data_IF_083976767139
#
_entry.id   IF_083976767139
#
_cell.length_a   1.000
_cell.length_b   1.000
_cell.length_c   1.000
_cell.angle_alpha   90.00
_cell.angle_beta   90.00
_cell.angle_gamma   90.00
#
_symmetry.space_group_name_H-M   'P 1'
#
loop_
_entity.id
_entity.type
_entity.pdbx_description
1 polymer ?
#
# COMPACT_ATOMS: atom_id res chain seq x y z
N UNK A 1 -13.88 -53.00 -61.65
CA UNK A 1 -12.54 -53.67 -61.81
C UNK A 1 -12.91 -54.31 -59.98
N UNK A 2 -13.66 -54.96 -59.90
CA UNK A 2 -13.46 -56.76 -59.84
C UNK A 2 -12.62 -56.80 -58.77
N UNK A 3 -12.70 -57.56 -57.44
CA UNK A 3 -13.07 -59.07 -57.11
C UNK A 3 -13.00 -59.12 -55.71
N UNK A 4 -13.76 -59.49 -54.94
CA UNK A 4 -14.39 -60.52 -54.48
C UNK A 4 -13.64 -62.10 -54.21
N UNK A 5 -13.56 -62.29 -52.98
CA UNK A 5 -13.91 -63.83 -52.74
C UNK A 5 -13.72 -63.78 -50.78
N UNK A 6 -14.64 -63.94 -50.23
CA UNK A 6 -15.31 -65.77 -49.93
C UNK A 6 -14.57 -66.61 -48.75
N UNK A 7 -15.00 -66.43 -47.77
CA UNK A 7 -15.30 -67.65 -46.93
C UNK A 7 -14.54 -68.45 -45.79
N UNK A 8 -15.11 -69.11 -45.00
CA UNK A 8 -15.48 -70.28 -44.63
C UNK A 8 -15.03 -70.53 -42.73
N UNK A 9 -16.40 -70.75 -42.39
CA UNK A 9 -16.20 -71.29 -40.83
C UNK A 9 -15.75 -73.27 -41.48
N UNK A 10 -15.66 -73.61 -40.20
CA UNK A 10 -17.22 -74.54 -39.61
C UNK A 10 -16.37 -75.14 -37.81
N UNK A 11 -18.05 -75.42 -37.88
CA UNK A 11 -18.28 -76.43 -36.73
C UNK A 11 -17.93 -76.36 -35.46
N UNK A 12 -18.29 -76.14 -34.46
CA UNK A 12 -19.30 -77.31 -33.45
C UNK A 12 -18.58 -78.91 -33.20
N UNK A 13 -18.09 -78.65 -31.83
CA UNK A 13 -18.64 -79.55 -31.04
C UNK A 13 -19.06 -79.45 -29.59
N UNK A 14 -19.99 -79.81 -29.36
CA UNK A 14 -20.92 -79.97 -27.82
C UNK A 14 -20.14 -81.31 -27.36
N UNK A 15 -19.76 -81.95 -26.08
CA UNK A 15 -19.87 -82.93 -25.36
C UNK A 15 -20.66 -82.33 -23.64
N UNK A 16 -20.79 -83.41 -22.89
CA UNK A 16 -21.91 -82.91 -22.04
C UNK A 16 -21.29 -82.81 -20.65
N UNK A 17 -22.29 -81.82 -20.16
CA UNK A 17 -22.50 -82.14 -18.72
C UNK A 17 -22.03 -83.37 -17.93
N UNK A 18 -21.68 -83.11 -16.78
CA UNK A 18 -21.59 -83.85 -15.27
C UNK A 18 -21.53 -82.90 -14.29
N UNK A 19 -22.82 -82.73 -13.57
CA UNK A 19 -22.95 -82.16 -12.31
C UNK A 19 -22.18 -82.41 -11.08
N UNK A 20 -21.36 -81.78 -10.15
CA UNK A 20 -21.07 -82.67 -9.19
C UNK A 20 -21.54 -81.07 -8.42
N UNK A 21 -22.36 -80.89 -6.84
CA UNK A 21 -22.66 -79.89 -6.35
C UNK A 21 -21.46 -80.38 -5.24
N UNK A 22 -20.56 -78.95 -4.58
CA UNK A 22 -20.05 -79.09 -3.43
C UNK A 22 -20.29 -78.06 -3.09
N UNK A 23 -21.28 -77.89 -1.90
CA UNK A 23 -21.86 -77.03 -0.98
C UNK A 23 -20.43 -76.69 -0.26
N UNK A 24 -19.55 -75.75 -0.19
CA UNK A 24 -18.73 -74.97 0.63
C UNK A 24 -19.22 -73.72 1.08
N UNK A 25 -19.30 -73.76 2.26
CA UNK A 25 -20.05 -72.70 2.81
C UNK A 25 -18.70 -71.25 3.48
N UNK A 26 -18.47 -70.75 2.31
CA UNK A 26 -17.66 -69.91 2.68
C UNK A 26 -18.20 -68.16 3.39
N UNK A 27 -17.24 -67.96 4.37
CA UNK A 27 -17.69 -66.88 5.80
C UNK A 27 -17.04 -66.31 4.61
N UNK A 28 -18.06 -64.67 4.20
CA UNK A 28 -17.82 -63.50 3.75
C UNK A 28 -17.10 -62.95 5.22
N UNK A 29 -15.83 -63.18 5.20
CA UNK A 29 -14.89 -61.84 5.91
C UNK A 29 -15.20 -60.66 5.25
N UNK A 30 -15.78 -59.75 5.87
CA UNK A 30 -15.93 -58.10 5.46
C UNK A 30 -14.24 -57.79 5.82
N UNK A 31 -13.37 -58.46 4.78
CA UNK A 31 -11.91 -57.69 4.83
C UNK A 31 -12.10 -55.64 4.53
N UNK A 32 -12.60 -54.94 5.52
CA UNK A 32 -12.44 -53.99 5.49
C UNK A 32 -10.76 -53.63 4.71
N UNK A 33 -10.71 -53.55 3.68
CA UNK A 33 -9.73 -53.22 2.65
C UNK A 33 -9.48 -51.50 3.46
N UNK A 34 -8.80 -51.15 4.86
CA UNK A 34 -8.25 -50.06 4.82
C UNK A 34 -7.15 -49.88 3.73
N UNK A 35 -7.49 -48.94 2.60
CA UNK A 35 -6.46 -48.34 1.46
C UNK A 35 -5.69 -47.60 2.13
N UNK A 36 -4.72 -47.99 1.79
CA UNK A 36 -3.37 -47.67 2.67
C UNK A 36 -3.12 -46.27 2.26
N UNK A 37 -3.70 -45.51 3.07
CA UNK A 37 -3.32 -43.69 2.71
C UNK A 37 -2.00 -43.62 2.41
N UNK A 38 -1.98 -43.55 0.77
CA UNK A 38 -0.86 -43.65 -0.24
C UNK A 38 0.01 -42.08 0.86
N UNK A 39 1.05 -41.90 1.90
CA UNK A 39 1.21 -40.44 2.35
C UNK A 39 2.18 -39.74 1.00
N UNK A 40 2.48 -40.17 0.34
CA UNK A 40 3.35 -39.80 -0.86
C UNK A 40 2.08 -38.65 -2.10
N UNK A 41 0.38 -39.37 -1.53
CA UNK A 41 -0.68 -38.44 -2.36
C UNK A 41 -0.79 -37.12 -1.49
N UNK A 42 -1.00 -37.07 -0.51
CA UNK A 42 -1.27 -36.14 0.40
C UNK A 42 -0.44 -34.82 -0.11
N UNK A 43 1.15 -35.23 0.04
CA UNK A 43 2.62 -34.48 -0.19
C UNK A 43 2.11 -33.55 -1.36
N UNK A 44 1.81 -34.49 -2.50
CA UNK A 44 1.87 -33.82 -3.96
C UNK A 44 1.07 -33.03 -3.82
N UNK A 45 -0.33 -33.27 -3.32
CA UNK A 45 -1.30 -32.20 -3.05
C UNK A 45 -1.12 -31.16 -2.69
N UNK A 46 -0.34 -31.28 -1.21
CA UNK A 46 0.45 -29.91 -0.49
C UNK A 46 1.49 -29.24 -1.22
N UNK A 47 1.84 -29.89 -2.40
CA UNK A 47 2.88 -28.96 -2.86
C UNK A 47 2.25 -28.46 -4.63
N UNK A 48 1.72 -28.96 -4.94
CA UNK A 48 0.50 -28.05 -6.08
C UNK A 48 -0.35 -26.51 -5.14
N UNK A 49 -0.85 -26.99 -3.74
CA UNK A 49 -1.58 -25.57 -3.18
C UNK A 49 -0.23 -24.72 -2.97
N UNK A 50 0.93 -25.13 -2.55
CA UNK A 50 2.09 -24.13 -2.41
C UNK A 50 2.62 -23.42 -3.34
N UNK A 51 2.07 -23.89 -4.75
CA UNK A 51 2.04 -23.36 -6.40
C UNK A 51 1.14 -22.68 -6.51
N UNK A 52 -0.56 -22.99 -6.49
CA UNK A 52 -1.60 -22.06 -6.86
C UNK A 52 -1.19 -21.00 -5.21
N UNK A 53 -0.76 -20.73 -4.25
CA UNK A 53 -0.42 -19.56 -3.45
C UNK A 53 0.53 -18.52 -4.14
N UNK A 54 1.62 -19.11 -4.39
CA UNK A 54 2.63 -18.64 -5.20
C UNK A 54 1.96 -17.88 -6.33
N UNK A 55 1.14 -18.12 -7.44
CA UNK A 55 0.30 -17.53 -8.04
C UNK A 55 -0.80 -16.42 -7.66
N UNK A 56 -1.17 -16.31 -6.54
CA UNK A 56 -2.43 -16.06 -6.09
C UNK A 56 -3.66 -16.86 -6.38
N UNK A 57 -3.17 -18.26 -6.33
CA UNK A 57 -4.96 -18.50 -6.88
C UNK A 57 -5.40 -18.95 -5.59
N UNK A 58 -5.83 -18.40 -4.72
CA UNK A 58 -6.27 -18.89 -3.42
C UNK A 58 -7.41 -19.99 -3.41
N UNK A 59 -8.44 -20.00 -4.25
CA UNK A 59 -9.41 -20.68 -4.15
C UNK A 59 -8.77 -22.04 -4.43
N UNK A 60 -7.80 -22.21 -5.58
CA UNK A 60 -7.62 -23.60 -6.17
C UNK A 60 -6.42 -23.94 -4.92
N UNK A 61 -5.51 -23.14 -4.10
CA UNK A 61 -4.22 -23.83 -3.29
C UNK A 61 -5.03 -23.80 -2.30
N UNK A 62 -6.58 -23.32 -1.26
CA UNK A 62 -7.40 -24.16 -0.49
C UNK A 62 -8.28 -25.64 -0.78
N UNK A 63 -8.46 -25.78 -2.18
CA UNK A 63 -8.94 -26.94 -2.56
C UNK A 63 -7.81 -28.28 -2.51
N UNK A 64 -6.82 -27.50 -2.91
CA UNK A 64 -5.98 -29.13 -2.95
C UNK A 64 -5.29 -28.43 -1.53
N UNK A 65 -5.29 -27.82 -1.00
CA UNK A 65 -4.70 -28.24 0.66
C UNK A 65 -6.19 -28.94 1.39
N UNK A 66 -7.24 -29.01 1.34
CA UNK A 66 -8.37 -29.92 1.49
C UNK A 66 -8.07 -31.31 1.02
N UNK A 67 -7.78 -31.23 -0.21
CA UNK A 67 -7.58 -32.65 -0.66
C UNK A 67 -6.49 -33.35 -0.14
N UNK A 68 -5.00 -32.25 0.64
CA UNK A 68 -3.80 -33.22 1.33
C UNK A 68 -4.16 -33.46 2.53
N UNK A 69 -5.44 -32.69 3.10
CA UNK A 69 -5.82 -33.23 4.84
C UNK A 69 -6.59 -34.63 4.45
N UNK A 70 -7.46 -34.59 3.26
CA UNK A 70 -8.63 -35.76 3.52
C UNK A 70 -7.15 -37.15 2.97
N UNK A 71 -6.24 -37.00 2.72
CA UNK A 71 -4.91 -38.10 2.04
C UNK A 71 -4.14 -38.10 2.93
N UNK A 72 -3.82 -37.22 4.53
CA UNK A 72 -3.10 -37.69 4.95
C UNK A 72 -3.27 -37.87 6.67
N UNK A 73 -2.55 -38.72 7.21
CA UNK A 73 -2.95 -38.93 8.64
C UNK A 73 -2.66 -38.26 9.28
N UNK A 74 -2.95 -37.71 10.40
CA UNK A 74 -2.70 -37.06 11.72
C UNK A 74 -1.28 -36.87 12.28
N UNK A 75 -0.35 -36.03 12.64
CA UNK A 75 -1.15 -34.62 12.64
C UNK A 75 -1.06 -33.61 11.32
N UNK A 76 -0.48 -34.50 10.59
CA UNK A 76 -0.55 -33.59 8.73
C UNK A 76 -1.64 -33.16 8.46
N UNK A 77 -2.66 -34.28 8.09
CA UNK A 77 -4.13 -33.64 8.34
C UNK A 77 -4.68 -32.56 9.06
N UNK A 78 -4.22 -32.32 10.23
CA UNK A 78 -4.54 -30.54 10.53
C UNK A 78 -3.57 -29.77 10.08
N UNK A 79 -2.37 -29.81 10.03
CA UNK A 79 -1.72 -28.66 9.31
C UNK A 79 -2.21 -28.60 7.78
N UNK A 80 -2.53 -29.30 7.03
CA UNK A 80 -3.24 -28.79 5.71
C UNK A 80 -4.70 -28.34 6.22
N UNK A 81 -5.14 -29.00 6.74
CA UNK A 81 -6.30 -28.13 7.33
C UNK A 81 -6.47 -26.22 7.92
N UNK A 82 -5.18 -26.37 8.70
CA UNK A 82 -4.82 -25.28 8.80
C UNK A 82 -4.40 -24.19 7.58
N UNK A 83 -3.62 -24.75 6.71
CA UNK A 83 -3.30 -24.41 5.43
C UNK A 83 -4.44 -23.78 4.71
N UNK A 84 -5.32 -24.70 4.19
CA UNK A 84 -6.75 -24.70 3.44
C UNK A 84 -7.26 -23.29 4.29
N UNK A 85 -7.68 -22.96 5.25
CA UNK A 85 -8.49 -22.08 6.38
C UNK A 85 -7.83 -20.57 5.63
N UNK A 86 -6.57 -20.50 5.96
CA UNK A 86 -5.66 -19.59 5.55
C UNK A 86 -5.92 -18.77 4.16
N UNK A 87 -5.74 -20.20 3.32
CA UNK A 87 -5.89 -20.05 1.74
C UNK A 87 -7.59 -19.59 1.63
N UNK A 88 -8.15 -20.05 2.56
CA UNK A 88 -9.99 -19.29 1.89
C UNK A 88 -9.84 -18.18 2.63
N UNK A 89 -9.00 -18.15 3.49
CA UNK A 89 -9.49 -16.25 4.12
C UNK A 89 -8.51 -15.19 3.23
N UNK A 90 -7.53 -15.64 2.90
CA UNK A 90 -7.00 -14.89 1.43
C UNK A 90 -7.65 -14.66 0.57
N UNK A 91 -8.77 -15.84 0.23
CA UNK A 91 -9.78 -15.82 -1.31
C UNK A 91 -11.05 -14.69 -0.58
N UNK A 92 -11.29 -14.42 0.64
CA UNK A 92 -12.14 -13.43 1.00
C UNK A 92 -13.31 -14.83 1.50
N UNK A 93 -12.83 -16.50 1.62
CA UNK A 93 -14.37 -17.17 1.87
C UNK A 93 -14.27 -17.18 3.31
N UNK A 94 -14.57 -16.06 4.43
CA UNK A 94 -14.44 -16.59 5.77
C UNK A 94 -15.26 -17.75 6.39
N UNK A 95 -16.64 -18.02 5.88
CA UNK A 95 -17.26 -19.06 6.37
C UNK A 95 -16.37 -20.17 5.90
N UNK A 96 -15.91 -21.13 5.02
CA UNK A 96 -15.03 -22.14 5.12
C UNK A 96 -13.65 -21.85 5.67
N UNK A 97 -13.23 -20.99 5.71
CA UNK A 97 -12.10 -20.34 6.19
C UNK A 97 -12.02 -20.79 7.91
N UNK A 98 -13.52 -20.71 8.53
CA UNK A 98 -13.69 -20.59 10.04
C UNK A 98 -13.78 -22.35 9.90
N UNK A 99 -14.30 -23.09 9.33
CA UNK A 99 -14.52 -24.32 9.60
C UNK A 99 -13.35 -25.06 9.41
N UNK A 100 -12.60 -24.70 8.44
CA UNK A 100 -11.24 -25.65 8.51
C UNK A 100 -9.80 -25.04 9.66
N UNK A 101 -10.10 -23.57 10.09
CA UNK A 101 -9.35 -23.42 11.25
C UNK A 101 -9.72 -23.93 12.75
N UNK A 102 -11.13 -24.11 12.83
CA UNK A 102 -11.84 -24.72 14.01
C UNK A 102 -11.34 -26.57 14.02
N UNK A 103 -11.65 -27.24 12.66
CA UNK A 103 -11.31 -28.60 12.53
C UNK A 103 -9.72 -28.61 12.85
N UNK A 104 -9.09 -27.72 12.27
CA UNK A 104 -7.65 -27.85 12.45
C UNK A 104 -7.00 -28.24 14.01
N UNK A 105 -7.53 -27.98 14.90
CA UNK A 105 -6.73 -27.12 16.14
C UNK A 105 -6.77 -28.52 16.79
N UNK A 106 -7.71 -29.54 16.92
CA UNK A 106 -7.52 -30.40 18.04
C UNK A 106 -6.41 -31.06 17.75
N UNK A 107 -5.77 -31.79 16.26
CA UNK A 107 -4.28 -32.26 16.06
C UNK A 107 -3.08 -31.21 16.09
N UNK A 108 -3.69 -30.12 16.45
CA UNK A 108 -2.17 -29.22 16.31
C UNK A 108 -1.48 -28.73 17.71
N UNK A 109 -0.08 -28.56 17.57
CA UNK A 109 0.58 -28.62 18.52
C UNK A 109 1.31 -27.26 18.60
N UNK A 110 2.74 -26.96 18.96
CA UNK A 110 3.60 -25.67 19.40
C UNK A 110 3.80 -24.71 18.29
N UNK A 111 4.40 -24.35 16.84
CA UNK A 111 4.34 -23.30 16.27
C UNK A 111 2.79 -23.18 15.40
N UNK A 112 2.33 -24.37 15.03
CA UNK A 112 1.06 -24.73 14.27
C UNK A 112 -0.32 -24.24 15.10
N UNK A 113 -0.08 -24.65 16.23
CA UNK A 113 -1.21 -24.05 17.30
C UNK A 113 -1.39 -22.84 17.11
N UNK A 114 -0.10 -21.77 17.60
CA UNK A 114 -0.22 -20.38 17.74
C UNK A 114 -0.44 -20.09 16.00
N UNK A 115 -0.17 -20.39 15.18
CA UNK A 115 -0.59 -20.43 13.92
C UNK A 115 -2.47 -20.17 13.42
N UNK A 116 -2.88 -21.04 14.18
CA UNK A 116 -3.95 -21.14 14.54
C UNK A 116 -4.76 -20.45 15.00
N UNK A 117 -4.19 -20.06 16.21
CA UNK A 117 -4.76 -18.55 17.18
C UNK A 117 -4.43 -17.19 15.95
N UNK A 118 -3.19 -17.07 15.67
CA UNK A 118 -3.12 -15.95 15.04
C UNK A 118 -4.74 -16.30 14.00
N UNK A 119 -4.47 -17.11 13.36
CA UNK A 119 -5.68 -17.19 11.96
C UNK A 119 -7.08 -17.19 12.51
N UNK A 120 -7.59 -17.53 14.09
CA UNK A 120 -8.70 -17.10 14.60
C UNK A 120 -8.89 -15.60 14.84
N UNK A 121 -7.66 -14.93 14.99
CA UNK A 121 -7.81 -13.37 15.18
C UNK A 121 -7.88 -12.79 13.90
N UNK A 122 -7.41 -13.23 12.76
CA UNK A 122 -7.71 -13.09 11.33
C UNK A 122 -9.21 -13.25 11.06
N UNK A 123 -9.64 -13.90 10.94
CA UNK A 123 -10.89 -14.25 10.93
C UNK A 123 -12.12 -12.97 11.85
N UNK A 124 -11.76 -12.94 13.18
CA UNK A 124 -12.44 -11.93 13.61
C UNK A 124 -12.48 -10.61 13.02
N UNK A 125 -10.91 -10.26 12.64
CA UNK A 125 -10.95 -9.03 11.68
C UNK A 125 -11.44 -8.93 10.56
N UNK A 126 -11.68 -9.82 9.95
CA UNK A 126 -12.24 -10.35 8.48
C UNK A 126 -13.83 -10.11 8.71
N UNK A 127 -14.41 -10.39 10.25
CA UNK A 127 -15.67 -10.62 10.29
C UNK A 127 -16.32 -8.84 10.58
N UNK A 128 -15.06 -8.19 10.96
CA UNK A 128 -15.37 -6.80 11.00
C UNK A 128 -15.22 -6.79 12.72
N UNK A 129 -14.98 -7.49 13.26
CA UNK A 129 -14.50 -7.55 14.56
C UNK A 129 -12.86 -7.30 15.40
N UNK A 130 -12.92 -5.89 15.21
CA UNK A 130 -10.98 -5.60 15.32
C UNK A 130 -11.18 -5.64 17.32
N UNK A 131 -12.23 -5.67 17.80
CA UNK A 131 -11.92 -5.25 19.34
C UNK A 131 -11.71 -6.35 19.54
N UNK A 132 -12.52 -8.06 19.23
CA UNK A 132 -12.11 -9.19 19.47
C UNK A 132 -11.23 -9.84 19.15
N UNK A 133 -10.64 -9.02 17.60
CA UNK A 133 -9.20 -9.04 17.07
C UNK A 133 -8.18 -8.90 18.00
N UNK A 134 -8.23 -7.74 18.72
CA UNK A 134 -7.06 -7.63 19.37
C UNK A 134 -7.20 -8.82 21.14
N UNK A 135 -8.05 -8.68 21.64
CA UNK A 135 -8.63 -9.26 22.21
C UNK A 135 -7.86 -11.37 21.69
N UNK A 136 -8.40 -11.44 21.18
CA UNK A 136 -7.21 -12.54 20.86
C UNK A 136 -5.80 -12.74 20.77
N UNK A 137 -5.53 -11.63 20.11
CA UNK A 137 -4.04 -11.52 19.93
C UNK A 137 -3.39 -11.09 21.37
N UNK A 138 -4.06 -10.86 22.26
CA UNK A 138 -3.41 -10.38 23.74
C UNK A 138 -3.45 -11.75 24.66
N UNK A 139 -3.76 -13.09 23.91
CA UNK A 139 -3.22 -13.90 24.72
C UNK A 139 -2.29 -14.71 24.17
N UNK A 140 -1.67 -14.62 22.90
CA UNK A 140 -0.32 -15.23 22.08
C UNK A 140 0.77 -14.32 22.41
N UNK A 141 1.87 -15.08 22.98
CA UNK A 141 3.13 -14.24 23.01
C UNK A 141 3.60 -13.84 21.70
N UNK A 142 4.00 -12.56 21.05
CA UNK A 142 4.42 -11.82 19.83
C UNK A 142 5.77 -12.25 19.80
N UNK A 143 6.13 -13.56 19.92
CA UNK A 143 7.54 -14.11 19.33
C UNK A 143 8.23 -14.97 18.88
N UNK A 144 8.99 -14.84 18.24
CA UNK A 144 9.73 -16.25 17.32
C UNK A 144 8.44 -15.93 16.44
N UNK A 145 8.52 -17.36 15.27
CA UNK A 145 7.91 -17.47 13.93
C UNK A 145 6.51 -16.45 13.70
N UNK A 146 5.85 -16.63 14.67
CA UNK A 146 4.32 -15.25 14.51
C UNK A 146 4.69 -13.94 14.92
N UNK A 147 5.19 -13.68 14.92
CA UNK A 147 5.91 -12.48 16.05
C UNK A 147 5.80 -11.10 14.50
N UNK A 148 6.09 -11.33 13.30
CA UNK A 148 5.92 -10.34 12.71
C UNK A 148 4.16 -10.38 11.97
N UNK A 149 3.82 -11.55 11.91
CA UNK A 149 1.96 -11.27 11.70
C UNK A 149 1.43 -10.75 13.13
N UNK A 150 1.74 -10.89 13.88
CA UNK A 150 0.90 -10.81 15.20
C UNK A 150 1.18 -9.24 15.20
N UNK A 151 2.28 -8.86 15.06
CA UNK A 151 2.29 -7.44 15.27
C UNK A 151 1.99 -6.46 13.75
N UNK A 152 1.37 -7.29 12.90
CA UNK A 152 0.62 -6.69 11.43
C UNK A 152 -0.60 -6.72 11.57
N UNK A 153 -1.05 -7.70 12.68
CA UNK A 153 -2.54 -7.82 12.15
C UNK A 153 -2.78 -7.59 13.57
N UNK A 154 -2.58 -6.94 14.73
CA UNK A 154 -2.66 -6.07 15.59
C UNK A 154 -2.31 -4.43 15.05
N UNK A 155 -1.79 -4.04 14.23
CA UNK A 155 -1.53 -2.89 13.47
C UNK A 155 -2.99 -3.21 12.39
N UNK A 156 -3.67 -3.76 11.79
CA UNK A 156 -4.52 -3.46 11.41
C UNK A 156 -6.06 -3.99 11.95
N UNK A 157 -6.13 -4.45 13.17
CA UNK A 157 -6.96 -4.15 13.99
C UNK A 157 -6.77 -2.96 14.70
N UNK A 158 -5.74 -1.94 15.06
CA UNK A 158 -5.39 -0.46 15.93
C UNK A 158 -6.53 0.36 14.32
N UNK A 159 -6.00 0.01 12.99
CA UNK A 159 -6.37 0.86 12.09
C UNK A 159 -8.03 0.57 11.72
N UNK A 160 -8.37 -0.47 11.90
CA UNK A 160 -9.75 -0.91 11.94
C UNK A 160 -10.66 0.14 13.01
N UNK A 161 -10.01 0.00 14.59
CA UNK A 161 -10.94 1.21 15.44
C UNK A 161 -10.43 2.43 15.53
N UNK A 162 -10.02 3.31 14.61
CA UNK A 162 -8.96 4.44 13.96
C UNK A 162 -8.36 4.54 15.48
N UNK A 163 -7.14 3.51 16.05
CA UNK A 163 -6.48 4.29 16.96
C UNK A 163 -4.78 4.02 15.85
N UNK A 164 -4.59 5.22 14.99
CA UNK A 164 -3.91 5.40 13.98
C UNK A 164 -2.35 5.23 14.45
N UNK A 165 -2.11 6.51 15.52
CA UNK A 165 -1.07 6.31 15.98
C UNK A 165 -0.23 4.86 16.77
N UNK A 166 -1.15 4.17 17.74
CA UNK A 166 -0.72 2.89 17.81
C UNK A 166 -0.47 1.93 17.14
N UNK A 167 -1.24 1.91 15.73
CA UNK A 167 -1.24 0.89 14.72
C UNK A 167 0.08 1.29 13.82
N UNK A 168 0.39 2.33 13.72
CA UNK A 168 2.03 3.20 13.35
C UNK A 168 3.18 2.25 14.12
N UNK A 169 2.53 2.33 15.52
CA UNK A 169 3.65 2.12 16.72
C UNK A 169 3.82 0.60 16.18
N UNK A 170 2.45 0.04 16.44
CA UNK A 170 2.93 -1.56 15.88
C UNK A 170 3.27 -1.98 14.52
N UNK A 171 3.04 -0.99 13.41
CA UNK A 171 3.85 -1.31 11.99
C UNK A 171 5.73 -1.16 12.31
N UNK A 172 5.97 -0.11 13.68
CA UNK A 172 7.36 0.04 13.33
C UNK A 172 7.75 -1.05 14.53
N UNK A 173 7.08 -1.65 15.56
CA UNK A 173 7.66 -2.42 16.32
C UNK A 173 7.74 -4.24 15.07
N UNK A 174 6.89 -4.27 14.26
CA UNK A 174 7.07 -5.29 13.26
C UNK A 174 8.39 -5.52 12.55
N UNK A 175 8.94 -4.26 12.36
CA UNK A 175 10.57 -4.08 11.53
C UNK A 175 11.60 -5.16 12.05
N UNK A 176 11.39 -5.29 13.35
CA UNK A 176 12.52 -5.80 14.24
C UNK A 176 12.58 -6.98 13.79
N UNK A 177 11.21 -7.85 13.61
CA UNK A 177 10.74 -9.24 13.00
C UNK A 177 11.24 -9.83 11.86
N UNK A 178 11.49 -8.50 11.08
CA UNK A 178 11.51 -9.19 9.48
C UNK A 178 12.93 -9.18 9.10
N UNK A 179 13.15 -10.19 8.32
CA UNK A 179 14.63 -10.64 8.45
C UNK A 179 15.12 -10.29 7.57
N UNK A 180 14.68 -9.40 6.10
CA UNK A 180 15.27 -9.19 5.11
C UNK A 180 15.34 -7.73 4.65
N UNK A 181 15.80 -6.85 3.64
CA UNK A 181 15.64 -5.68 3.55
C UNK A 181 14.36 -5.51 2.38
N UNK A 182 14.10 -6.69 1.62
CA UNK A 182 12.40 -6.56 0.82
C UNK A 182 11.58 -6.11 1.92
N UNK A 183 11.75 -7.50 2.63
CA UNK A 183 10.57 -7.26 3.63
C UNK A 183 10.09 -6.50 4.44
N UNK A 184 11.34 -5.88 4.82
CA UNK A 184 11.31 -4.10 5.38
C UNK A 184 10.77 -3.08 4.32
N UNK A 185 11.33 -3.31 3.33
CA UNK A 185 10.33 -1.85 2.27
C UNK A 185 9.20 -2.43 1.77
N UNK A 186 8.66 -3.58 1.77
CA UNK A 186 7.10 -4.02 1.31
C UNK A 186 6.62 -3.60 3.05
N UNK A 187 7.08 -3.55 3.91
CA UNK A 187 6.01 -3.37 4.99
C UNK A 187 6.17 -1.73 5.11
N UNK A 188 7.14 -0.39 4.77
CA UNK A 188 6.93 0.46 5.16
C UNK A 188 6.13 1.00 3.90
N UNK A 189 6.22 0.46 2.94
CA UNK A 189 5.28 1.09 1.47
C UNK A 189 3.77 0.21 1.92
N UNK A 190 3.07 -0.87 3.09
CA UNK A 190 2.06 -0.96 3.29
C UNK A 190 1.81 -0.16 4.32
N UNK A 191 2.78 0.43 5.42
CA UNK A 191 2.28 1.11 6.18
C UNK A 191 1.76 2.83 5.54
N UNK A 192 2.47 3.19 4.92
CA UNK A 192 2.83 4.46 3.87
C UNK A 192 1.11 4.27 3.13
N UNK A 193 0.85 3.40 2.40
CA UNK A 193 -0.66 3.04 1.40
C UNK A 193 -1.26 3.21 2.39
N UNK A 194 -1.42 2.40 3.87
CA UNK A 194 -2.62 2.61 4.89
C UNK A 194 -2.70 4.14 5.52
N UNK A 195 -1.44 4.68 5.21
CA UNK A 195 -1.46 6.22 5.77
C UNK A 195 -2.16 7.14 5.27
N UNK A 196 -2.18 6.82 4.13
CA UNK A 196 -2.16 7.61 2.57
C UNK A 196 -3.97 7.41 2.78
N UNK A 197 -4.28 6.39 2.52
CA UNK A 197 -5.92 5.80 2.68
C UNK A 197 -6.27 6.86 3.96
N UNK A 198 -5.75 6.37 5.22
CA UNK A 198 -6.56 7.08 6.35
C UNK A 198 -6.63 8.85 6.21
N UNK A 199 -5.56 9.59 5.86
CA UNK A 199 -5.24 10.50 5.13
C UNK A 199 -6.57 11.25 4.56
N UNK A 200 -7.01 10.31 3.48
CA UNK A 200 -7.52 11.07 2.44
C UNK A 200 -9.38 10.46 2.80
N UNK A 201 -9.17 9.38 3.99
CA UNK A 201 -10.64 9.52 4.74
C UNK A 201 -10.88 10.48 5.43
N UNK A 202 -10.45 11.97 5.50
CA UNK A 202 -9.83 12.59 6.81
C UNK A 202 -9.63 12.64 8.40
N UNK A 203 -8.27 11.09 8.43
CA UNK A 203 -8.49 10.85 9.74
C UNK A 203 -7.34 12.48 9.68
N UNK A 204 -6.81 12.74 11.88
CA UNK A 204 -6.67 13.96 11.96
C UNK A 204 -5.14 13.32 11.41
N UNK A 205 -4.57 12.11 11.94
CA UNK A 205 -2.77 11.67 11.91
C UNK A 205 -2.11 12.50 12.67
N UNK A 206 -2.62 13.42 14.12
CA UNK A 206 -1.89 13.85 14.47
C UNK A 206 -1.21 13.28 15.75
N UNK A 207 0.21 13.11 15.96
CA UNK A 207 0.87 12.39 16.68
C UNK A 207 0.58 13.06 18.19
N UNK A 208 0.65 12.22 18.73
CA UNK A 208 0.94 12.75 20.20
C UNK A 208 2.13 13.46 20.95
N UNK A 209 2.24 14.65 21.64
CA UNK A 209 3.38 14.72 22.33
C UNK A 209 4.40 13.69 23.03
N UNK A 210 4.04 12.25 23.37
CA UNK A 210 4.71 11.32 23.53
C UNK A 210 4.95 10.47 22.77
N UNK A 211 4.52 10.30 21.51
CA UNK A 211 4.72 9.64 20.02
C UNK A 211 6.45 9.24 20.17
N UNK A 212 6.92 7.72 19.42
CA UNK A 212 8.39 7.93 19.00
C UNK A 212 8.18 9.01 17.88
N UNK A 213 9.76 9.02 17.59
CA UNK A 213 9.99 9.77 16.45
C UNK A 213 9.79 9.21 15.35
N UNK A 214 9.75 8.22 15.23
CA UNK A 214 9.42 7.46 14.00
C UNK A 214 7.82 7.42 13.82
N UNK A 215 7.14 6.72 15.05
CA UNK A 215 5.58 7.08 14.88
C UNK A 215 5.35 8.80 14.44
N UNK A 216 6.41 9.38 14.62
CA UNK A 216 5.66 11.03 14.69
C UNK A 216 6.21 11.44 13.29
N UNK A 217 7.10 11.02 12.94
CA UNK A 217 7.53 11.55 11.24
C UNK A 217 6.50 10.83 10.04
N UNK A 218 6.31 9.14 10.27
CA UNK A 218 5.19 8.71 9.64
C UNK A 218 4.13 9.77 9.33
N UNK A 219 2.98 9.59 10.45
CA UNK A 219 2.29 10.52 10.71
C UNK A 219 2.13 11.79 10.06
N UNK A 220 3.21 13.05 10.57
CA UNK A 220 3.65 13.91 10.13
C UNK A 220 3.28 13.79 8.41
N UNK A 221 4.19 13.22 7.89
CA UNK A 221 4.38 13.23 7.20
C UNK A 221 3.14 12.76 5.56
N UNK A 222 2.50 11.93 6.20
CA UNK A 222 0.71 11.80 5.60
C UNK A 222 0.03 12.76 5.89
N UNK A 223 0.29 13.37 6.92
CA UNK A 223 -0.67 14.95 6.61
C UNK A 223 0.24 15.73 5.84
N UNK A 224 1.51 16.04 5.67
CA UNK A 224 1.84 16.85 4.48
C UNK A 224 1.64 16.84 3.26
N UNK A 225 1.21 15.19 2.83
CA UNK A 225 0.63 14.85 1.48
C UNK A 225 -0.62 15.01 1.47
N UNK A 226 -1.39 15.04 2.40
CA UNK A 226 -2.76 15.21 1.97
C UNK A 226 -2.95 16.68 1.88
N UNK A 227 -2.75 17.36 2.90
CA UNK A 227 -2.93 18.74 2.70
C UNK A 227 -2.25 19.81 1.77
N UNK A 228 -1.89 20.09 0.85
CA UNK A 228 -1.45 20.71 0.15
C UNK A 228 -0.79 20.89 -1.69
N UNK A 229 -0.79 22.17 -2.06
CA UNK A 229 -0.35 22.34 -3.26
C UNK A 229 0.86 21.67 -3.23
N UNK A 230 1.38 21.44 -4.77
CA UNK A 230 2.95 20.61 -4.96
C UNK A 230 4.16 21.87 -4.87
N UNK A 231 4.00 22.84 -4.70
CA UNK A 231 4.93 23.62 -4.63
C UNK A 231 5.21 24.07 -2.89
N UNK A 232 4.67 24.50 -2.02
CA UNK A 232 4.33 24.16 -0.91
C UNK A 232 4.80 23.07 -0.56
N UNK A 233 4.32 21.77 -1.09
CA UNK A 233 4.74 20.56 -0.59
C UNK A 233 5.78 20.17 -0.53
N UNK A 234 6.78 20.92 -1.56
CA UNK A 234 8.09 20.49 -1.49
C UNK A 234 8.90 20.70 -0.81
N UNK A 235 8.95 22.34 -0.31
CA UNK A 235 9.70 23.34 1.09
C UNK A 235 8.92 22.30 2.61
N UNK A 236 7.89 22.22 2.98
CA UNK A 236 7.64 21.45 3.88
C UNK A 236 8.10 19.97 4.00
N UNK A 237 8.16 19.24 2.79
CA UNK A 237 9.08 17.78 2.47
C UNK A 237 10.57 17.63 3.26
N UNK A 238 11.62 18.56 2.64
CA UNK A 238 12.95 19.35 3.05
C UNK A 238 12.63 19.28 4.54
N UNK A 239 11.80 19.99 4.99
CA UNK A 239 11.79 20.77 6.67
C UNK A 239 11.43 19.20 7.42
N UNK A 240 10.55 18.45 6.56
CA UNK A 240 10.26 16.85 7.24
C UNK A 240 11.50 16.40 7.22
N UNK A 241 12.26 16.36 6.37
CA UNK A 241 13.76 15.71 6.10
C UNK A 241 14.76 16.12 6.90
N UNK A 242 14.90 17.32 7.12
CA UNK A 242 15.63 18.17 8.49
C UNK A 242 14.96 17.32 9.61
N UNK A 243 14.14 17.43 9.86
CA UNK A 243 13.25 17.09 11.57
C UNK A 243 13.66 15.49 11.57
N UNK A 244 13.53 14.98 10.68
CA UNK A 244 13.65 13.69 10.45
C UNK A 244 14.81 13.02 9.61
N UNK A 245 16.17 12.97 9.90
CA UNK A 245 17.05 13.04 8.76
C UNK A 245 17.30 11.33 9.00
N UNK A 246 16.91 10.36 9.87
CA UNK A 246 17.37 8.80 10.28
C UNK A 246 16.06 8.30 9.82
N UNK A 247 14.91 8.74 9.32
CA UNK A 247 13.91 8.37 9.55
C UNK A 247 13.80 7.35 8.21
N UNK A 248 13.14 6.24 8.74
CA UNK A 248 12.94 5.37 7.61
C UNK A 248 12.28 5.18 5.71
N UNK A 249 11.84 6.09 5.91
CA UNK A 249 10.98 7.13 4.75
C UNK A 249 12.13 7.78 3.81
N UNK A 250 12.98 7.86 4.86
CA UNK A 250 13.92 9.33 3.38
C UNK A 250 14.33 8.02 2.72
N UNK A 251 14.39 6.86 2.60
CA UNK A 251 15.17 5.42 1.86
C UNK A 251 14.22 5.21 0.59
N UNK A 252 12.42 4.99 1.03
CA UNK A 252 11.41 4.14 0.69
C UNK A 252 10.87 5.01 0.18
N UNK A 253 10.21 6.20 0.89
CA UNK A 253 8.86 7.10 0.49
C UNK A 253 9.54 8.18 -0.49
N UNK A 254 10.30 9.08 0.51
CA UNK A 254 10.81 10.14 0.51
C UNK A 254 11.06 10.84 -0.97
N UNK A 255 12.04 10.31 -1.63
CA UNK A 255 12.51 9.94 -3.08
C UNK A 255 11.09 10.20 -4.03
N UNK A 256 10.40 9.12 -4.43
CA UNK A 256 9.03 9.43 -4.95
C UNK A 256 8.46 10.49 -4.67
N UNK A 257 8.08 10.81 -3.73
CA UNK A 257 7.20 12.22 -3.36
C UNK A 257 8.10 12.99 -3.98
N UNK A 258 8.78 13.70 -3.73
CA UNK A 258 10.34 14.39 -4.00
C UNK A 258 10.22 15.14 -5.79
N UNK A 259 9.98 13.43 -6.48
CA UNK A 259 10.02 13.26 -7.93
C UNK A 259 8.72 13.46 -8.21
N UNK A 260 7.39 13.09 -7.71
CA UNK A 260 6.03 13.79 -8.02
C UNK A 260 5.84 15.30 -7.81
N UNK A 261 6.74 16.33 -7.00
CA UNK A 261 7.20 17.44 -6.44
C UNK A 261 7.33 18.16 -7.69
N UNK A 262 8.59 17.50 -7.99
CA UNK A 262 9.69 17.50 -9.91
C UNK A 262 8.69 17.70 -10.66
N UNK A 263 7.87 16.63 -10.94
CA UNK A 263 6.69 16.20 -12.41
C UNK A 263 6.02 17.43 -12.43
N UNK A 264 4.92 17.93 -11.18
CA UNK A 264 3.98 18.70 -10.67
C UNK A 264 5.34 20.61 -11.08
N UNK A 265 6.30 20.48 -10.83
CA UNK A 265 6.65 21.95 -10.52
C UNK A 265 7.68 22.24 -12.10
N UNK A 266 7.33 21.32 -13.01
CA UNK A 266 7.60 21.07 -14.94
C UNK A 266 6.42 21.62 -15.16
N UNK A 267 5.18 21.83 -14.94
CA UNK A 267 3.85 22.45 -15.23
C UNK A 267 3.03 23.06 -14.05
N UNK A 268 3.19 24.61 -13.93
CA UNK A 268 2.86 25.09 -12.47
C UNK A 268 1.53 24.97 -12.65
N UNK A 269 0.27 24.79 -11.66
CA UNK A 269 -0.95 24.65 -11.99
C UNK A 269 -1.81 25.94 -11.26
N UNK A 270 -0.80 27.28 -10.66
CA UNK A 270 -1.73 28.48 -10.31
C UNK A 270 0.23 29.11 -10.27
N UNK A 271 0.29 30.55 -11.21
CA UNK A 271 0.93 31.50 -11.39
C UNK A 271 0.59 32.30 -11.39
N UNK A 272 1.04 33.37 -10.01
CA UNK A 272 1.20 34.58 -9.50
C UNK A 272 1.78 35.37 -10.15
N UNK A 273 1.38 36.52 -10.45
CA UNK A 273 1.89 37.62 -10.58
C UNK A 273 1.84 38.68 -9.89
N UNK A 274 3.09 39.51 -9.90
CA UNK A 274 2.97 40.69 -8.45
C UNK A 274 3.84 41.77 -9.09
N UNK A 275 2.75 42.95 -9.06
CA UNK A 275 2.84 43.91 -10.13
C UNK A 275 2.31 45.06 -9.41
N UNK A 276 2.95 46.16 -9.29
CA UNK A 276 3.01 47.65 -8.76
C UNK A 276 1.43 47.84 -9.99
N UNK A 277 0.36 47.31 -9.73
CA UNK A 277 -1.19 48.11 -10.60
C UNK A 277 -1.78 49.08 -10.08
N UNK A 278 -1.11 49.71 -8.80
CA UNK A 278 -1.82 50.95 -8.63
C UNK A 278 -0.71 51.76 -7.85
N UNK A 279 -1.24 53.50 -8.01
CA UNK A 279 0.28 54.31 -7.38
C UNK A 279 1.23 54.65 -8.36
N UNK A 280 2.07 55.43 -7.84
CA UNK A 280 3.18 55.91 -9.70
C UNK A 280 3.57 55.12 -10.50
N UNK A 281 3.72 53.89 -10.16
CA UNK A 281 4.62 52.26 -10.81
C UNK A 281 3.36 52.04 -11.89
N UNK A 282 1.62 52.40 -11.46
CA UNK A 282 0.83 51.69 -12.39
C UNK A 282 0.71 51.56 -13.53
N UNK A 283 1.26 52.67 -14.06
CA UNK A 283 1.72 52.52 -15.73
C UNK A 283 2.86 51.22 -16.07
N UNK A 284 3.49 51.28 -15.44
CA UNK A 284 4.57 49.89 -15.59
C UNK A 284 4.40 48.50 -15.56
N UNK A 285 3.91 48.60 -14.08
CA UNK A 285 2.98 46.85 -14.02
C UNK A 285 1.76 46.87 -14.32
N UNK A 286 0.76 47.44 -15.39
CA UNK A 286 0.21 47.45 -16.27
C UNK A 286 1.06 46.59 -17.67
N UNK A 287 2.00 47.20 -18.26
CA UNK A 287 2.68 46.97 -19.21
C UNK A 287 3.09 45.96 -19.00
N UNK A 288 3.61 45.58 -17.91
CA UNK A 288 3.77 44.24 -18.07
C UNK A 288 3.22 42.83 -17.96
N UNK A 289 1.68 43.72 -17.20
CA UNK A 289 1.22 42.53 -17.23
C UNK A 289 0.12 42.28 -18.32
N UNK A 290 0.16 43.12 -18.98
CA UNK A 290 -0.73 43.17 -20.02
C UNK A 290 0.47 42.36 -21.25
N UNK A 291 1.47 42.70 -21.42
CA UNK A 291 2.59 41.56 -22.32
C UNK A 291 2.62 40.03 -21.88
N UNK A 292 2.92 39.84 -20.91
CA UNK A 292 2.25 38.58 -19.70
C UNK A 292 1.03 38.12 -20.54
N UNK A 293 0.06 38.90 -20.08
CA UNK A 293 -1.18 38.46 -20.35
C UNK A 293 -1.36 37.54 -22.16
N UNK A 294 -0.96 38.28 -23.24
CA UNK A 294 -0.59 38.59 -24.34
C UNK A 294 0.03 37.09 -24.85
N UNK A 295 1.54 36.98 -24.42
CA UNK A 295 2.14 35.63 -24.33
C UNK A 295 1.57 34.60 -23.98
N UNK A 296 0.75 34.73 -22.69
CA UNK A 296 -0.37 33.72 -22.12
C UNK A 296 -1.49 33.25 -22.74
N UNK A 297 -1.95 33.97 -23.12
CA UNK A 297 -3.16 33.60 -24.20
C UNK A 297 -2.86 33.38 -25.92
N UNK A 298 -1.39 34.07 -26.31
CA UNK A 298 -1.37 33.79 -27.67
C UNK A 298 -0.45 32.44 -27.59
N UNK A 299 0.11 31.79 -26.73
CA UNK A 299 0.44 30.48 -26.78
C UNK A 299 -0.45 29.20 -27.26
N UNK A 300 0.10 28.46 -28.29
CA UNK A 300 -0.41 27.81 -29.06
C UNK A 300 -0.60 26.30 -28.76
N UNK A 301 -1.31 25.16 -28.39
CA UNK A 301 -0.74 23.81 -27.52
C UNK A 301 -1.95 23.46 -27.04
N UNK A 302 -2.06 21.95 -26.97
CA UNK A 302 -2.63 21.35 -25.89
C UNK A 302 -2.02 21.36 -24.81
N UNK A 303 -1.22 22.38 -24.06
CA UNK A 303 -0.62 22.06 -22.76
C UNK A 303 -1.57 23.04 -22.05
N UNK A 304 -1.75 21.99 -20.91
CA UNK A 304 -2.76 22.60 -19.66
C UNK A 304 -1.75 24.04 -19.20
N UNK A 305 -2.97 24.97 -19.13
CA UNK A 305 -2.61 26.87 -18.95
C UNK A 305 -2.71 26.07 -17.59
N UNK A 306 -1.91 26.85 -16.73
CA UNK A 306 -2.09 27.16 -15.28
C UNK A 306 -2.80 28.33 -15.03
N UNK A 307 -3.32 28.10 -13.72
CA UNK A 307 -4.45 29.58 -13.33
C UNK A 307 -3.51 30.85 -13.41
N UNK A 308 -4.04 31.35 -13.54
CA UNK A 308 -2.98 33.39 -13.45
C UNK A 308 -3.40 34.24 -12.25
N UNK A 309 -3.48 34.37 -11.80
CA UNK A 309 -3.19 35.36 -10.50
C UNK A 309 -2.46 36.55 -10.88
N UNK A 310 -3.33 37.84 -10.15
CA UNK A 310 -2.40 39.22 -10.59
C UNK A 310 -2.06 39.60 -9.36
N UNK A 311 -1.81 40.04 -8.36
CA UNK A 311 -1.69 40.56 -6.95
C UNK A 311 -0.86 42.30 -7.37
N UNK A 312 -1.60 42.88 -6.40
CA UNK A 312 -0.66 44.49 -6.76
C UNK A 312 0.15 44.64 -5.48
N UNK A 313 1.33 44.76 -5.55
CA UNK A 313 2.41 44.99 -4.63
C UNK A 313 1.74 46.83 -3.97
N UNK A 314 1.38 47.31 -4.67
CA UNK A 314 1.12 48.72 -4.30
C UNK A 314 0.12 49.27 -3.66
N UNK A 315 -0.92 47.87 -3.83
CA UNK A 315 -2.24 48.35 -2.98
C UNK A 315 -2.09 47.45 -1.20
N UNK A 316 -1.11 46.40 -1.14
CA UNK A 316 -0.53 46.00 0.08
C UNK A 316 0.97 46.18 -0.10
N UNK A 317 1.40 46.01 0.84
CA UNK A 317 2.78 44.97 1.15
C UNK A 317 3.41 44.20 0.33
N UNK A 318 4.58 44.07 -0.55
CA UNK A 318 5.03 43.19 -1.36
C UNK A 318 4.94 41.83 -1.07
N UNK A 319 5.35 41.87 0.52
CA UNK A 319 5.79 40.40 1.50
C UNK A 319 3.95 40.36 1.65
N UNK A 320 3.02 40.87 2.24
CA UNK A 320 1.45 40.67 2.03
C UNK A 320 1.18 40.07 0.73
N UNK A 321 1.27 40.86 -0.54
CA UNK A 321 0.93 40.03 -1.64
C UNK A 321 1.21 38.83 -2.38
N UNK A 322 2.84 38.49 -1.60
CA UNK A 322 3.87 37.49 -1.78
C UNK A 322 2.84 36.34 -0.85
N UNK A 323 2.75 36.55 0.38
CA UNK A 323 1.96 35.76 1.26
C UNK A 323 0.62 35.23 1.01
N UNK A 324 -0.50 36.07 0.81
CA UNK A 324 -1.13 36.08 -0.23
C UNK A 324 -1.71 35.32 -1.17
N UNK A 325 -0.19 35.10 -2.12
CA UNK A 325 -0.67 34.68 -3.05
C UNK A 325 -0.11 33.03 -3.06
N UNK A 326 0.63 33.03 -1.85
CA UNK A 326 0.89 31.49 -1.45
C UNK A 326 0.37 30.60 -0.76
N UNK A 327 -0.77 31.11 -0.07
CA UNK A 327 -1.58 30.82 1.02
C UNK A 327 -3.22 30.49 -0.10
N UNK A 328 -3.15 31.09 -1.55
CA UNK A 328 -4.22 31.08 -2.11
C UNK A 328 -3.49 30.05 -3.26
N UNK A 329 -2.30 29.28 -3.08
CA UNK A 329 -2.10 28.02 -3.68
C UNK A 329 -1.16 28.70 -4.88
N UNK A 330 -0.18 29.14 -5.19
CA UNK A 330 0.45 29.72 -6.11
C UNK A 330 1.87 28.59 -6.08
N UNK A 331 2.24 28.24 -7.19
CA UNK A 331 2.85 27.03 -7.55
C UNK A 331 4.42 27.93 -8.04
N UNK A 332 4.46 28.96 -8.71
CA UNK A 332 5.20 29.81 -8.98
C UNK A 332 4.52 31.42 -8.95
N UNK A 333 6.16 31.84 -8.23
CA UNK A 333 5.76 33.67 -8.07
C UNK A 333 6.55 34.05 -9.39
N UNK A 334 5.58 35.28 -10.14
CA UNK A 334 6.71 36.12 -10.89
C UNK A 334 6.38 36.89 -10.53
N UNK A 335 7.74 38.26 -10.57
CA UNK A 335 7.52 39.22 -10.17
C UNK A 335 8.41 39.21 -8.53
N UNK A 336 8.70 40.09 -7.68
CA UNK A 336 8.10 41.65 -8.07
C UNK A 336 8.34 42.09 -8.80
N UNK A 337 8.23 43.55 -9.73
CA UNK A 337 8.57 44.37 -10.79
C UNK A 337 9.86 45.14 -10.07
N UNK A 338 9.85 46.03 -8.96
CA UNK A 338 10.53 46.89 -8.32
C UNK A 338 11.35 45.98 -7.70
N UNK A 339 12.84 46.87 -7.47
CA UNK A 339 14.15 46.45 -6.55
C UNK A 339 13.47 46.28 -5.02
N UNK A 340 13.10 47.67 -4.52
CA UNK A 340 12.67 47.65 -2.96
C UNK A 340 11.94 46.70 -2.78
N UNK A 341 10.56 46.23 -3.76
CA UNK A 341 9.70 45.33 -3.65
C UNK A 341 10.26 43.96 -3.07
N UNK A 342 11.31 43.07 -4.19
CA UNK A 342 12.36 42.41 -4.35
C UNK A 342 13.37 42.02 -3.18
N UNK A 343 13.90 43.41 -2.67
CA UNK A 343 14.37 43.20 -1.36
C UNK A 343 13.58 43.28 -0.27
N UNK A 344 11.82 43.76 0.00
CA UNK A 344 11.44 43.66 1.04
C UNK A 344 10.58 42.30 1.13
N UNK A 345 10.31 41.04 -0.04
CA UNK A 345 10.16 39.61 -0.44
C UNK A 345 11.61 38.80 0.15
N UNK A 346 12.71 39.19 -0.74
CA UNK A 346 13.99 38.37 0.28
C UNK A 346 14.69 38.23 1.87
N UNK A 347 14.17 39.55 2.34
CA UNK A 347 14.36 40.08 3.88
C UNK A 347 13.38 39.54 4.81
N UNK A 348 12.13 39.12 4.22
CA UNK A 348 10.94 38.41 4.51
C UNK A 348 11.05 37.08 4.76
N UNK A 349 12.56 36.25 4.38
CA UNK A 349 12.88 34.83 4.00
C UNK A 349 11.45 33.97 3.47
N UNK A 350 10.71 34.53 2.38
CA UNK A 350 9.60 34.04 1.90
C UNK A 350 9.91 33.43 0.89
N UNK A 351 11.06 32.40 0.79
CA UNK A 351 11.46 31.12 -0.30
C UNK A 351 10.57 30.01 -0.25
N UNK A 352 9.29 30.22 0.10
CA UNK A 352 8.09 29.03 0.31
C UNK A 352 7.70 28.65 -1.51
N UNK A 353 7.86 29.11 -2.14
CA UNK A 353 7.27 28.52 -4.17
C UNK A 353 8.59 29.45 -4.79
N UNK A 354 8.78 28.41 -5.93
CA UNK A 354 9.54 29.26 -6.74
C UNK A 354 9.33 30.54 -7.21
N UNK A 355 10.20 31.37 -7.47
CA UNK A 355 9.97 33.07 -7.42
C UNK A 355 10.81 33.24 -8.64
N UNK A 356 10.49 33.74 -9.74
CA UNK A 356 11.03 34.28 -11.00
C UNK A 356 10.91 36.41 -10.45
N UNK A 357 11.74 36.82 -10.33
CA UNK A 357 11.77 38.02 -9.92
C UNK A 357 12.26 38.44 -11.35
N UNK A 358 11.54 40.05 -11.70
CA UNK A 358 11.44 40.52 -13.13
C UNK A 358 12.29 41.94 -12.74
N UNK A 359 13.30 42.08 -11.50
CA UNK A 359 14.59 42.59 -11.27
C UNK A 359 15.36 41.94 -10.70
N UNK A 360 16.84 42.29 -9.90
CA UNK A 360 18.32 42.04 -9.36
C UNK A 360 18.36 42.75 -8.19
N UNK A 361 18.54 41.83 -7.17
CA UNK A 361 19.10 42.51 -5.61
C UNK A 361 20.63 42.84 -6.16
N UNK A 362 20.99 43.75 -5.31
CA UNK A 362 22.42 44.56 -5.46
C UNK A 362 23.55 43.32 -4.85
N UNK A 363 23.10 43.16 -3.32
CA UNK A 363 23.79 41.54 -3.03
C UNK A 363 23.02 40.30 -3.55
N UNK A 364 23.91 39.67 -4.73
CA UNK A 364 22.97 37.98 -4.77
C UNK A 364 23.28 37.12 -3.71
N UNK A 365 24.31 37.51 -2.66
CA UNK A 365 24.46 36.35 -1.40
C UNK A 365 22.69 36.66 -0.58
N UNK A 366 21.88 37.68 -0.52
CA UNK A 366 20.78 37.48 -0.30
C UNK A 366 19.44 36.94 -0.68
N UNK A 367 20.01 36.25 -2.01
CA UNK A 367 18.81 35.79 -2.27
C UNK A 367 18.51 34.34 -2.09
N UNK A 368 17.49 34.02 -1.09
CA UNK A 368 16.92 33.31 -1.11
C UNK A 368 17.27 31.82 -1.57
N UNK A 369 17.35 30.30 -1.16
CA UNK A 369 16.87 29.15 -2.04
C UNK A 369 15.55 29.49 -2.63
N UNK A 370 15.87 29.11 -4.09
CA UNK A 370 14.60 29.23 -5.11
C UNK A 370 14.12 30.60 -5.74
N UNK A 371 14.85 31.52 -5.31
CA UNK A 371 14.73 32.79 -5.84
C UNK A 371 15.75 33.12 -7.35
N UNK A 372 14.84 32.99 -8.46
CA UNK A 372 15.41 33.37 -9.70
C UNK A 372 15.21 35.15 -9.63
N UNK A 373 16.51 35.42 -10.46
CA UNK A 373 16.76 36.91 -11.16
C UNK A 373 16.47 37.24 -12.36
N UNK A 374 15.58 38.11 -13.28
CA UNK A 374 16.08 38.47 -14.50
C UNK A 374 17.30 39.34 -14.72
N UNK A 375 17.84 39.22 -15.63
CA UNK A 375 19.03 40.64 -15.43
C UNK A 375 18.41 41.53 -16.76
#
# INVERSE_FOLDING_TARGET
MQSAREAAAPLFRMVPMRLAAIVALGVLASACETIPLDSGAGERRAQEARTFEAQGAWIQAALNWDEAADRSPEPAASTYRLNAGLAYLKAGDVGRARDRINRSRAGLSGQDLDRASLAEAQLLLASGDAEGALAALESLDAQGAIAADWWKLRADALFAIGQDEAAVGAMVTRERFLGTPEALAASREELWQQLRQRAAAGASLEPSPAADSTVSGWMELARLQAAESPSSGKGRLLDWQRRYPDHPANATVLGGLLDTYRAALDFPQQVAVLLPLSGRLAGAGSAVRDGFMAGYLGADGDTPRPVLRVYDTAASSPESAYEQAVVEGADLVIGPLTKSDLEAVAAADLSRVTTLALNRLDDASLAPPGLYQLS
#
